data_IF_018350691370
#
_entry.id   IF_018350691370
#
_cell.length_a   1.000
_cell.length_b   1.000
_cell.length_c   1.000
_cell.angle_alpha   90.00
_cell.angle_beta   90.00
_cell.angle_gamma   90.00
#
_symmetry.space_group_name_H-M   'P 1'
#
loop_
_entity.id
_entity.type
_entity.pdbx_description
1 polymer ?
#
# COMPACT_ATOMS: atom_id res chain seq x y z
N UNK A 1 -8.33 24.95 -28.22
CA UNK A 1 -9.25 23.86 -28.34
C UNK A 1 -10.22 23.14 -27.10
N UNK A 2 -11.55 23.14 -27.35
CA UNK A 2 -11.95 22.48 -26.25
C UNK A 2 -11.21 21.44 -25.78
N UNK A 3 -11.05 20.92 -24.79
CA UNK A 3 -10.57 19.17 -24.38
C UNK A 3 -11.91 18.43 -23.99
N UNK A 4 -11.97 18.03 -25.06
CA UNK A 4 -13.57 16.91 -25.68
C UNK A 4 -13.01 16.15 -24.08
N UNK A 5 -14.14 16.33 -23.48
CA UNK A 5 -14.20 15.46 -21.97
C UNK A 5 -14.90 14.12 -21.88
N UNK A 6 -13.91 13.41 -21.70
CA UNK A 6 -14.13 12.02 -22.21
C UNK A 6 -14.97 11.76 -21.50
N UNK A 7 -16.17 10.48 -21.66
CA UNK A 7 -17.08 9.97 -20.38
C UNK A 7 -16.65 8.58 -19.60
N UNK A 8 -16.59 8.91 -18.38
CA UNK A 8 -16.68 8.20 -17.21
C UNK A 8 -15.62 6.57 -17.58
N UNK A 9 -16.66 6.28 -18.33
CA UNK A 9 -17.23 4.95 -18.91
C UNK A 9 -15.81 4.23 -20.05
N UNK A 10 -15.60 5.46 -21.09
CA UNK A 10 -14.49 5.43 -21.75
C UNK A 10 -12.86 5.79 -21.53
N UNK A 11 -13.07 6.73 -20.26
CA UNK A 11 -11.82 6.63 -19.52
C UNK A 11 -11.51 5.55 -18.44
N UNK A 12 -12.18 4.55 -17.81
CA UNK A 12 -12.33 3.38 -17.46
C UNK A 12 -11.39 2.31 -18.23
N UNK A 13 -12.24 2.41 -19.32
CA UNK A 13 -11.84 1.45 -20.23
C UNK A 13 -9.85 2.04 -21.00
N UNK A 14 -9.86 3.15 -21.27
CA UNK A 14 -8.60 3.36 -21.39
C UNK A 14 -7.44 2.91 -20.39
N UNK A 15 -8.08 2.79 -19.10
CA UNK A 15 -6.96 2.72 -17.91
C UNK A 15 -7.08 1.58 -17.88
N UNK A 16 -8.09 0.55 -18.74
CA UNK A 16 -7.92 -1.19 -18.15
C UNK A 16 -7.10 -1.43 -19.43
N UNK A 17 -7.12 -0.50 -20.69
CA UNK A 17 -5.86 -1.12 -21.83
C UNK A 17 -4.63 -0.52 -21.50
N UNK A 18 -4.37 0.32 -20.52
CA UNK A 18 -3.02 0.60 -19.61
C UNK A 18 -2.73 -0.49 -19.25
N UNK A 19 -3.29 -1.64 -18.21
CA UNK A 19 -2.90 -3.04 -17.25
C UNK A 19 -1.99 -3.31 -18.04
N UNK A 20 -1.09 -3.96 -17.56
CA UNK A 20 -0.50 -5.15 -18.12
C UNK A 20 -1.29 -6.26 -18.32
N UNK A 21 -1.17 -6.84 -19.41
CA UNK A 21 -1.84 -8.50 -19.87
C UNK A 21 -2.24 -9.27 -18.36
N UNK A 22 -1.49 -9.92 -17.97
CA UNK A 22 -1.52 -10.56 -16.15
C UNK A 22 -2.65 -9.84 -15.26
N UNK A 23 -2.44 -8.18 -15.40
CA UNK A 23 -3.24 -7.61 -14.68
C UNK A 23 -4.78 -7.71 -14.49
N UNK A 24 -4.68 -7.15 -16.04
CA UNK A 24 -6.34 -7.28 -16.76
C UNK A 24 -6.81 -8.92 -16.26
N UNK A 25 -6.09 -10.18 -16.52
CA UNK A 25 -6.84 -11.45 -15.92
C UNK A 25 -6.60 -11.57 -14.55
N UNK A 26 -5.65 -11.29 -13.47
CA UNK A 26 -5.63 -11.40 -12.65
C UNK A 26 -7.05 -10.18 -11.58
N UNK A 27 -7.07 -9.30 -12.12
CA UNK A 27 -8.38 -8.57 -12.02
C UNK A 27 -9.94 -9.06 -12.28
N UNK A 28 -9.64 -9.67 -13.73
CA UNK A 28 -10.87 -10.02 -14.14
C UNK A 28 -11.22 -11.73 -12.90
N UNK A 29 -10.61 -12.66 -12.80
CA UNK A 29 -10.58 -13.49 -11.69
C UNK A 29 -11.41 -12.94 -10.13
N UNK A 30 -10.08 -12.01 -10.02
CA UNK A 30 -10.69 -11.68 -8.56
C UNK A 30 -11.89 -10.44 -8.26
N UNK A 31 -12.48 -10.05 -9.23
CA UNK A 31 -13.71 -9.61 -9.26
C UNK A 31 -14.98 -10.35 -9.43
N UNK A 32 -14.73 -10.96 -9.88
CA UNK A 32 -15.81 -13.00 -10.06
C UNK A 32 -15.60 -13.18 -8.71
N UNK A 33 -14.32 -13.42 -8.10
CA UNK A 33 -14.01 -14.49 -6.78
C UNK A 33 -14.57 -13.44 -5.72
N UNK A 34 -14.62 -11.91 -5.62
CA UNK A 34 -14.31 -11.22 -4.22
C UNK A 34 -15.75 -10.10 -4.61
N UNK A 35 -16.11 -9.93 -3.07
CA UNK A 35 -17.14 -8.76 -3.10
C UNK A 35 -16.46 -7.19 -3.33
N UNK A 36 -16.62 -6.53 -4.67
CA UNK A 36 -16.49 -5.24 -4.61
C UNK A 36 -16.85 -3.77 -4.46
N UNK A 37 -15.30 -2.75 -3.96
CA UNK A 37 -16.37 -1.75 -3.44
C UNK A 37 -15.45 -0.76 -4.26
N UNK A 38 -16.24 0.72 -3.91
CA UNK A 38 -15.87 1.63 -4.80
C UNK A 38 -15.48 2.76 -3.45
N UNK A 39 -14.32 3.62 -3.50
CA UNK A 39 -14.38 4.94 -2.74
C UNK A 39 -13.15 4.39 -1.77
N UNK A 40 -12.59 2.66 -1.40
CA UNK A 40 -11.33 2.79 -0.40
C UNK A 40 -10.79 1.56 -0.96
N UNK A 41 -10.07 1.15 -0.51
CA UNK A 41 -8.74 -0.20 -0.75
C UNK A 41 -9.47 -1.39 -0.39
N UNK A 42 -10.18 -1.41 0.78
CA UNK A 42 -10.74 -2.24 1.40
C UNK A 42 -11.83 -1.78 2.61
N UNK A 43 -13.15 -2.09 2.53
CA UNK A 43 -14.06 -2.05 3.63
C UNK A 43 -14.23 -3.03 5.48
N UNK A 44 -14.80 -2.59 5.74
CA UNK A 44 -14.79 -3.28 7.36
C UNK A 44 -15.69 -4.67 7.29
N UNK A 45 -16.13 -4.83 5.97
CA UNK A 45 -17.37 -6.19 5.98
C UNK A 45 -16.32 -7.17 4.13
N UNK A 46 -15.05 -6.94 4.93
CA UNK A 46 -13.91 -8.12 3.53
C UNK A 46 -14.24 -7.32 2.43
N UNK A 47 -14.85 -6.58 1.94
CA UNK A 47 -14.95 -5.66 0.85
C UNK A 47 -13.89 -5.22 0.23
N UNK A 48 -13.05 -5.22 -1.07
CA UNK A 48 -12.15 -4.71 -1.57
C UNK A 48 -12.57 -4.11 -3.08
N UNK A 49 -11.50 -3.20 -3.37
CA UNK A 49 -11.40 -2.41 -4.70
C UNK A 49 -10.42 -4.07 -5.47
N UNK A 50 -11.03 -3.38 -7.05
CA UNK A 50 -10.95 -4.41 -7.85
C UNK A 50 -9.08 -4.61 -8.06
N UNK A 51 -8.61 -3.33 -7.93
CA UNK A 51 -6.63 -3.56 -7.49
C UNK A 51 -6.02 -4.38 -6.46
N UNK A 52 -6.81 -4.23 -5.46
CA UNK A 52 -6.62 -5.32 -4.36
C UNK A 52 -6.83 -6.44 -4.84
N UNK A 53 -7.86 -6.99 -5.29
CA UNK A 53 -8.74 -7.86 -5.72
C UNK A 53 -8.04 -8.79 -6.99
N UNK A 54 -6.99 -8.17 -7.87
CA UNK A 54 -6.30 -8.18 -8.67
C UNK A 54 -4.80 -8.93 -8.14
N UNK A 55 -4.54 -7.98 -7.10
CA UNK A 55 -3.32 -8.54 -6.15
C UNK A 55 -2.92 -9.50 -5.48
N UNK A 56 -4.58 -10.02 -5.17
CA UNK A 56 -4.50 -11.32 -4.43
C UNK A 56 -4.59 -12.36 -5.16
N UNK A 57 -4.65 -12.52 -6.70
CA UNK A 57 -4.70 -12.98 -8.05
C UNK A 57 -3.33 -12.91 -8.74
N UNK A 58 -2.25 -12.51 -7.99
CA UNK A 58 -0.87 -12.71 -8.62
C UNK A 58 -0.80 -11.54 -9.50
N UNK A 59 -1.60 -10.42 -10.06
CA UNK A 59 -1.61 -8.97 -10.35
C UNK A 59 -0.68 -8.34 -9.72
N UNK A 60 0.44 -7.40 -10.30
CA UNK A 60 1.39 -6.75 -9.21
C UNK A 60 1.67 -5.53 -9.87
N UNK A 61 0.53 -4.69 -9.98
CA UNK A 61 1.04 -2.93 -10.11
C UNK A 61 0.12 -2.09 -9.19
N UNK A 62 0.80 -1.03 -9.60
CA UNK A 62 -0.05 -0.04 -8.23
C UNK A 62 -0.64 1.37 -9.56
N UNK A 63 -1.28 1.09 -10.03
CA UNK A 63 -1.97 1.42 -11.44
C UNK A 63 -2.98 2.58 -10.69
N UNK A 64 -2.80 4.11 -10.21
CA UNK A 64 -3.71 4.97 -9.38
C UNK A 64 -4.21 5.52 -10.23
N UNK A 65 -4.07 5.52 -11.41
CA UNK A 65 -5.28 6.05 -12.92
C UNK A 65 -6.58 5.25 -13.16
N UNK A 66 -5.89 4.10 -12.78
CA UNK A 66 -7.20 3.13 -12.74
C UNK A 66 -7.94 3.51 -11.59
N UNK A 67 -7.22 3.33 -10.06
CA UNK A 67 -8.43 3.51 -8.93
C UNK A 67 -8.85 4.89 -9.34
N UNK A 68 -8.68 5.50 -9.55
CA UNK A 68 -9.37 6.67 -9.75
C UNK A 68 -10.35 7.44 -10.72
N UNK A 69 -10.10 6.36 -11.98
CA UNK A 69 -11.25 5.56 -13.31
C UNK A 69 -12.33 5.22 -12.77
N UNK A 70 -11.79 3.55 -11.70
CA UNK A 70 -12.84 3.08 -11.29
C UNK A 70 -14.29 3.97 -10.17
N UNK A 71 -13.48 4.64 -9.63
CA UNK A 71 -14.10 5.47 -8.25
C UNK A 71 -14.77 6.83 -9.18
N UNK A 72 -14.42 6.95 -10.27
CA UNK A 72 -15.18 8.08 -10.82
C UNK A 72 -16.36 7.91 -11.96
N UNK A 73 -16.10 6.21 -12.50
CA UNK A 73 -17.23 6.13 -13.13
C UNK A 73 -18.20 5.39 -12.29
N UNK A 74 -17.78 4.83 -11.10
CA UNK A 74 -18.80 4.21 -10.24
C UNK A 74 -19.26 5.18 -9.30
N UNK A 75 -18.86 6.34 -9.02
CA UNK A 75 -19.12 7.71 -8.40
C UNK A 75 -18.72 7.12 -6.82
N UNK A 76 -17.93 7.29 -6.90
CA UNK A 76 -17.73 7.08 -5.36
C UNK A 76 -18.33 8.33 -4.80
N UNK A 77 -18.68 8.11 -3.21
CA UNK A 77 -19.10 8.74 -2.68
C UNK A 77 -18.29 9.35 -1.81
N UNK A 78 -18.68 10.53 -1.44
CA UNK A 78 -17.40 12.03 -1.00
C UNK A 78 -16.50 11.57 0.51
N UNK A 79 -15.28 11.55 0.46
CA UNK A 79 -14.62 11.73 1.46
C UNK A 79 -14.45 10.28 2.23
N UNK A 80 -14.42 9.94 3.38
CA UNK A 80 -13.90 8.67 4.04
C UNK A 80 -14.86 7.49 4.27
N UNK A 81 -15.90 7.61 2.87
CA UNK A 81 -16.71 6.29 2.61
C UNK A 81 -16.45 5.66 1.94
N UNK A 82 -16.78 4.42 1.61
CA UNK A 82 -16.77 3.43 0.81
C UNK A 82 -18.40 2.53 0.68
N UNK A 83 -18.40 1.98 -0.69
CA UNK A 83 -20.06 1.09 -0.64
C UNK A 83 -19.27 0.10 -1.73
N UNK A 84 -20.31 -0.99 -1.49
CA UNK A 84 -20.57 -2.19 -1.98
C UNK A 84 -20.50 -1.33 -3.82
N UNK A 85 -19.99 -2.72 -4.79
CA UNK A 85 -20.11 -1.46 -6.44
C UNK A 85 -21.23 -2.45 -6.49
N UNK A 86 -22.32 -2.02 -7.50
CA UNK A 86 -23.53 -2.01 -7.51
C UNK A 86 -23.12 -3.31 -8.60
N UNK A 87 -24.29 -4.29 -9.10
CA UNK A 87 -24.12 -5.42 -9.95
C UNK A 87 -23.67 -5.40 -11.52
N UNK A 88 -24.22 -3.94 -11.72
CA UNK A 88 -24.51 -2.83 -12.81
C UNK A 88 -22.62 -2.65 -13.22
N UNK A 89 -22.06 -1.88 -11.59
CA UNK A 89 -20.85 -1.81 -12.00
C UNK A 89 -20.07 -3.04 -12.09
N UNK A 90 -19.59 -3.65 -11.57
CA UNK A 90 -18.98 -4.70 -11.67
C UNK A 90 -19.03 -5.59 -12.75
N UNK A 91 -20.63 -5.91 -13.61
CA UNK A 91 -20.80 -6.43 -14.89
C UNK A 91 -20.24 -5.63 -15.75
N UNK A 92 -20.00 -4.10 -15.65
CA UNK A 92 -19.68 -3.21 -16.92
C UNK A 92 -18.05 -3.20 -16.86
N UNK A 93 -17.39 -3.50 -15.55
CA UNK A 93 -15.48 -3.94 -15.43
C UNK A 93 -15.52 -4.89 -15.89
N UNK A 94 -16.12 -6.30 -15.88
CA UNK A 94 -15.86 -7.32 -16.15
C UNK A 94 -16.19 -7.51 -18.00
N UNK A 95 -16.97 -7.10 -18.75
CA UNK A 95 -17.61 -6.40 -19.72
C UNK A 95 -16.04 -6.16 -20.88
N UNK A 96 -15.60 -5.23 -19.65
CA UNK A 96 -14.29 -4.34 -20.52
C UNK A 96 -13.09 -5.07 -19.89
N UNK A 97 -12.77 -5.67 -19.06
CA UNK A 97 -11.53 -6.57 -18.78
C UNK A 97 -11.74 -7.63 -19.81
N UNK A 98 -12.94 -8.25 -20.26
CA UNK A 98 -12.49 -9.37 -21.47
C UNK A 98 -12.68 -8.72 -22.42
N UNK A 99 -13.28 -7.76 -22.81
CA UNK A 99 -12.95 -6.84 -24.02
C UNK A 99 -11.56 -6.48 -24.53
N UNK A 100 -11.32 -6.05 -23.31
CA UNK A 100 -9.56 -5.68 -23.27
C UNK A 100 -8.51 -7.11 -23.31
N UNK A 101 -8.56 -8.09 -22.72
CA UNK A 101 -7.87 -9.17 -22.51
C UNK A 101 -8.60 -9.90 -23.78
N UNK A 102 -9.38 -10.13 -24.73
CA UNK A 102 -9.18 -10.50 -26.07
C UNK A 102 -9.33 -9.68 -27.08
N UNK A 103 -8.77 -8.31 -26.90
CA UNK A 103 -8.20 -7.49 -28.06
C UNK A 103 -7.32 -7.18 -27.71
N UNK A 104 -6.24 -8.36 -27.34
CA UNK A 104 -4.65 -8.22 -26.99
C UNK A 104 -3.54 -8.34 -27.88
N UNK A 105 -3.61 -7.55 -29.09
CA UNK A 105 -2.32 -6.87 -29.44
C UNK A 105 -1.54 -6.04 -28.87
N UNK A 106 -0.39 -6.84 -28.69
CA UNK A 106 0.67 -5.90 -27.95
C UNK A 106 0.49 -4.22 -27.86
N UNK A 107 -0.03 -3.40 -27.61
CA UNK A 107 0.33 -1.87 -28.04
C UNK A 107 1.72 -1.87 -27.39
N UNK A 108 2.19 -0.90 -28.19
CA UNK A 108 3.34 0.22 -28.02
C UNK A 108 3.48 0.53 -26.78
N UNK A 109 2.68 1.66 -26.49
CA UNK A 109 2.48 1.62 -24.88
C UNK A 109 2.04 0.38 -23.68
N UNK A 110 1.94 -0.63 -23.61
CA UNK A 110 1.94 -1.69 -22.99
C UNK A 110 3.51 -2.03 -22.97
N UNK A 111 4.19 -1.84 -23.83
CA UNK A 111 5.50 -2.20 -23.89
C UNK A 111 6.55 -1.20 -23.15
N UNK A 112 6.35 0.33 -23.44
CA UNK A 112 7.25 1.40 -23.03
C UNK A 112 6.37 1.40 -21.44
N UNK A 113 5.08 0.61 -20.54
CA UNK A 113 4.84 0.97 -19.27
C UNK A 113 5.63 -0.42 -18.81
N UNK A 114 5.79 -1.59 -19.40
CA UNK A 114 6.61 -2.43 -19.01
C UNK A 114 8.25 -2.14 -18.83
N UNK A 115 8.35 -1.77 -20.36
CA UNK A 115 10.35 -1.28 -20.23
C UNK A 115 10.31 -0.04 -18.90
N UNK A 116 9.30 0.89 -18.12
CA UNK A 116 9.33 1.61 -17.40
C UNK A 116 9.33 1.10 -16.12
N UNK A 117 8.95 0.61 -16.19
CA UNK A 117 8.28 -0.61 -14.72
C UNK A 117 9.65 -1.48 -14.88
N UNK A 118 10.47 -2.13 -15.78
CA UNK A 118 11.58 -3.00 -15.48
C UNK A 118 12.39 -1.99 -15.26
N UNK A 119 13.09 -0.85 -15.98
CA UNK A 119 13.79 0.34 -15.39
C UNK A 119 13.32 0.75 -13.78
N UNK A 120 12.03 0.87 -13.61
CA UNK A 120 12.14 1.25 -12.26
C UNK A 120 12.19 0.62 -11.15
N UNK A 121 12.05 -1.13 -11.72
CA UNK A 121 12.95 -1.61 -10.46
C UNK A 121 14.25 -1.95 -10.36
N UNK A 122 15.05 -2.28 -11.37
CA UNK A 122 16.14 -2.35 -11.61
C UNK A 122 17.24 -0.86 -11.12
N UNK A 123 16.40 0.11 -10.97
CA UNK A 123 16.82 1.74 -10.44
C UNK A 123 16.75 1.21 -8.59
N UNK A 124 15.88 0.49 -8.33
CA UNK A 124 15.44 0.64 -6.82
C UNK A 124 16.84 -0.80 -6.77
N UNK A 125 16.97 -1.67 -6.99
CA UNK A 125 18.07 -2.79 -6.59
C UNK A 125 19.24 -1.52 -6.28
N UNK A 126 19.37 -0.98 -7.79
CA UNK A 126 20.99 -0.42 -7.72
C UNK A 126 20.93 0.82 -6.72
N UNK A 127 20.20 0.89 -6.38
CA UNK A 127 19.65 1.56 -4.61
C UNK A 127 19.82 1.70 -3.80
N UNK A 128 19.46 -0.13 -3.32
CA UNK A 128 19.29 -1.31 -2.35
C UNK A 128 20.48 -1.36 -2.23
N UNK A 129 21.07 -1.83 -3.46
CA UNK A 129 23.09 -2.20 -3.33
C UNK A 129 23.52 -1.22 -2.67
N UNK A 130 23.71 0.06 -3.15
CA UNK A 130 24.41 1.12 -3.41
C UNK A 130 24.12 1.81 -1.89
N UNK A 131 23.07 1.76 -1.27
CA UNK A 131 23.21 2.17 0.19
C UNK A 131 23.57 1.32 1.25
N UNK A 132 23.36 -0.12 0.90
CA UNK A 132 24.63 -1.45 1.30
C UNK A 132 24.10 -1.06 2.78
N UNK A 133 22.71 -1.70 3.15
CA UNK A 133 22.28 -2.35 3.88
C UNK A 133 22.07 -1.25 5.97
N UNK A 134 23.18 -0.43 5.81
CA UNK A 134 23.61 -0.07 6.93
C UNK A 134 23.78 1.23 7.31
N UNK A 135 23.13 1.66 5.79
CA UNK A 135 23.12 3.44 6.03
C UNK A 135 21.85 3.86 7.02
N UNK A 136 21.06 3.62 7.27
CA UNK A 136 20.16 3.94 8.39
C UNK A 136 20.53 3.86 9.83
N UNK A 137 21.72 3.21 10.35
CA UNK A 137 22.73 2.99 11.24
C UNK A 137 23.79 4.20 12.06
N UNK A 138 23.75 4.49 10.61
CA UNK A 138 25.20 5.61 10.62
C UNK A 138 24.25 7.05 11.00
N UNK A 139 22.91 7.30 10.83
CA UNK A 139 22.78 8.71 11.46
C UNK A 139 22.17 8.69 13.07
N UNK A 140 22.55 7.45 13.73
CA UNK A 140 22.26 8.08 15.20
C UNK A 140 23.29 7.29 15.73
N UNK A 141 24.40 8.05 16.54
CA UNK A 141 25.55 7.17 17.29
C UNK A 141 26.34 8.25 17.77
N UNK A 142 26.65 9.80 17.84
CA UNK A 142 27.77 10.67 18.24
C UNK A 142 26.67 11.41 19.11
N UNK A 143 26.05 10.90 20.13
CA UNK A 143 26.21 11.72 21.29
C UNK A 143 27.12 11.37 22.52
N UNK A 144 27.96 11.50 23.54
CA UNK A 144 28.88 10.90 24.35
C UNK A 144 28.19 10.59 25.50
N UNK A 145 28.49 9.71 26.06
CA UNK A 145 28.66 8.89 27.37
C UNK A 145 29.51 7.85 27.65
N UNK A 146 30.79 8.35 27.97
CA UNK A 146 31.53 7.33 28.39
C UNK A 146 31.86 6.85 29.81
N UNK A 147 31.33 5.51 30.33
CA UNK A 147 31.50 5.15 31.42
C UNK A 147 33.05 4.25 31.44
N UNK A 148 33.85 4.39 32.34
CA UNK A 148 35.42 4.32 32.98
C UNK A 148 35.02 2.99 33.61
N UNK A 149 34.84 1.68 33.71
CA UNK A 149 34.67 0.61 34.14
C UNK A 149 35.86 1.02 35.96
N UNK A 150 35.60 0.61 37.02
CA UNK A 150 35.60 0.41 38.54
C UNK A 150 37.35 -0.44 38.46
N UNK A 151 37.69 0.28 39.58
CA UNK A 151 38.24 -0.95 40.85
C UNK A 151 39.24 0.16 42.25
N UNK A 152 38.49 0.03 43.46
CA UNK A 152 39.30 -0.38 44.56
C UNK A 152 38.45 -0.14 46.13
N UNK A 153 38.87 -0.59 46.90
CA UNK A 153 38.22 -1.13 48.36
C UNK A 153 38.99 -0.23 48.79
N UNK A 154 38.49 -0.17 50.47
CA UNK A 154 37.49 -0.46 51.21
C UNK A 154 36.82 0.29 52.50
N UNK A 155 36.05 0.61 53.45
CA UNK A 155 35.44 0.50 54.67
C UNK A 155 36.69 1.16 55.75
N UNK A 156 35.77 1.47 56.89
CA UNK A 156 34.59 1.24 57.45
C UNK A 156 33.83 2.73 58.44
N UNK A 157 32.91 2.61 59.01
CA UNK A 157 32.45 2.34 60.41
C UNK A 157 32.16 4.43 60.57
N UNK A 158 30.88 4.98 61.24
CA UNK A 158 30.34 4.65 62.78
C UNK A 158 29.11 4.96 62.87
N UNK A 159 28.22 3.71 63.76
CA UNK A 159 27.40 4.19 64.92
C UNK A 159 25.60 4.76 64.97
N UNK A 160 25.11 4.10 65.46
CA UNK A 160 24.13 4.53 66.31
C UNK A 160 22.86 5.21 65.93
N UNK A 161 21.52 3.73 66.46
CA UNK A 161 20.29 4.65 66.88
C UNK A 161 19.59 5.31 66.61
N UNK A 162 18.05 5.21 66.48
CA UNK A 162 17.50 4.26 67.58
C UNK A 162 16.09 3.93 66.89
N UNK A 163 15.70 3.00 67.97
CA UNK A 163 14.08 2.62 67.64
C UNK A 163 13.60 4.45 67.49
N UNK A 164 11.98 4.18 67.41
CA UNK A 164 10.93 3.42 68.07
C UNK A 164 9.79 3.42 66.41
N UNK A 165 8.92 2.50 67.25
CA UNK A 165 7.25 2.41 66.62
C UNK A 165 6.39 3.46 66.20
N UNK A 166 5.67 3.68 65.57
CA UNK A 166 4.01 3.07 65.94
C UNK A 166 3.48 3.22 64.32
N UNK A 167 3.16 1.90 63.48
CA UNK A 167 1.89 1.54 62.88
C UNK A 167 0.51 2.66 63.21
N UNK A 168 -0.16 2.28 62.02
CA UNK A 168 -1.59 2.72 61.82
C UNK A 168 -2.20 4.06 61.81
N UNK A 169 -2.99 4.67 60.98
CA UNK A 169 -4.23 3.98 60.78
C UNK A 169 -5.47 4.39 59.60
N UNK A 170 -6.33 3.44 58.81
CA UNK A 170 -6.66 3.42 58.17
C UNK A 170 -7.66 4.77 57.33
N UNK A 171 -7.56 5.20 56.47
CA UNK A 171 -8.87 5.42 55.48
C UNK A 171 -8.79 5.84 54.11
#
# INVERSE_FOLDING_TARGET
MPRTHRSPVEDLRLTIDCLPPHTREAMLEGVRAHPIIVGAYVDRDGGMCPMLAAHRHGGRTNFVSFARAWDRFARAPLGRTSRRATEREVRVLIGQLEASIGSAEPRALDSAITEHQALSRDRRSREAAGTGGWGWLRRRGTEQLTPEPEHLTPEPALAASADERERELVS
#
